data_IF_867521067040
#
_entry.id   IF_867521067040
#
_cell.length_a   1.000
_cell.length_b   1.000
_cell.length_c   1.000
_cell.angle_alpha   90.00
_cell.angle_beta   90.00
_cell.angle_gamma   90.00
#
_symmetry.space_group_name_H-M   'P 1'
#
loop_
_entity.id
_entity.type
_entity.pdbx_description
1 polymer ?
#
# COMPACT_ATOMS: atom_id res chain seq x y z
N UNK A 1 -0.95 -23.88 1.87
CA UNK A 1 -1.61 -23.81 1.41
C UNK A 1 -1.85 -24.68 0.23
N UNK A 2 -2.98 -24.97 -0.25
CA UNK A 2 -2.96 -26.39 -1.79
C UNK A 2 -3.10 -25.65 -2.88
N UNK A 3 -2.06 -26.12 -3.68
CA UNK A 3 -1.75 -25.51 -5.40
C UNK A 3 -2.97 -25.25 -5.88
N UNK A 4 -3.87 -25.12 -5.57
CA UNK A 4 -5.16 -24.79 -6.81
C UNK A 4 -5.18 -23.49 -5.86
N UNK A 5 -5.51 -22.70 -4.58
CA UNK A 5 -5.36 -21.72 -4.18
C UNK A 5 -3.69 -20.91 -4.40
N UNK A 6 -2.35 -20.92 -4.50
CA UNK A 6 -1.53 -20.79 -5.13
C UNK A 6 -1.60 -20.36 -6.66
N UNK A 7 -2.60 -21.75 -7.44
CA UNK A 7 -2.78 -21.28 -9.13
C UNK A 7 -3.03 -19.84 -9.00
N UNK A 8 -4.45 -20.04 -7.91
CA UNK A 8 -4.91 -18.24 -8.59
C UNK A 8 -4.66 -17.34 -7.81
N UNK A 9 -3.87 -17.37 -7.07
CA UNK A 9 -3.25 -16.07 -6.66
C UNK A 9 -1.84 -15.89 -7.81
N UNK A 10 -1.41 -16.68 -8.79
CA UNK A 10 -0.26 -16.38 -9.24
C UNK A 10 -1.08 -15.72 -10.16
N UNK A 11 -2.19 -16.53 -11.03
CA UNK A 11 -3.15 -15.79 -11.89
C UNK A 11 -3.59 -14.43 -12.14
N UNK A 12 -4.00 -14.31 -10.51
CA UNK A 12 -4.61 -12.82 -10.36
C UNK A 12 -3.67 -11.96 -10.43
N UNK A 13 -2.14 -12.34 -10.06
CA UNK A 13 -0.68 -11.05 -10.15
C UNK A 13 -0.65 -11.14 -11.72
N UNK A 14 -0.55 -12.20 -12.31
CA UNK A 14 -0.23 -11.96 -14.06
C UNK A 14 -1.46 -11.35 -14.78
N UNK A 15 -2.32 -11.15 -14.56
CA UNK A 15 -4.04 -10.53 -14.28
C UNK A 15 -3.73 -9.02 -14.58
N UNK A 16 -2.84 -8.59 -13.57
CA UNK A 16 -2.43 -7.40 -12.82
C UNK A 16 -1.55 -6.35 -13.41
N UNK A 17 -0.85 -7.33 -13.61
CA UNK A 17 0.07 -7.05 -14.67
C UNK A 17 0.47 -6.41 -15.79
N UNK A 18 -0.62 -7.11 -16.53
CA UNK A 18 -1.29 -7.08 -17.81
C UNK A 18 -2.24 -5.74 -17.96
N UNK A 19 -2.93 -5.88 -16.90
CA UNK A 19 -3.65 -4.03 -16.96
C UNK A 19 -2.66 -2.87 -16.47
N UNK A 20 -1.74 -3.48 -15.31
CA UNK A 20 -0.42 -2.23 -15.44
C UNK A 20 0.09 -1.69 -16.93
N UNK A 21 0.55 -2.90 -17.56
CA UNK A 21 0.96 -2.56 -18.88
C UNK A 21 0.11 -1.80 -19.68
N UNK A 22 -1.00 -1.67 -19.59
CA UNK A 22 -2.03 -1.03 -20.61
C UNK A 22 -1.70 0.09 -20.49
N UNK A 23 -1.58 0.95 -18.93
CA UNK A 23 -1.30 2.01 -19.17
C UNK A 23 -0.10 2.84 -19.48
N UNK A 24 1.09 2.46 -19.83
CA UNK A 24 2.03 2.64 -20.44
C UNK A 24 1.99 2.68 -22.20
N UNK A 25 1.02 1.89 -22.55
CA UNK A 25 0.31 1.96 -24.10
C UNK A 25 -0.25 3.10 -24.69
N UNK A 26 -1.25 3.51 -23.58
CA UNK A 26 -1.53 4.94 -23.82
C UNK A 26 -1.06 6.18 -23.63
N UNK A 27 -0.04 6.25 -23.29
CA UNK A 27 0.58 7.39 -22.85
C UNK A 27 2.21 7.54 -23.24
N UNK A 28 1.73 6.74 -24.66
CA UNK A 28 3.45 6.82 -25.57
C UNK A 28 3.23 7.94 -26.18
N UNK A 29 3.16 8.80 -26.05
CA UNK A 29 2.94 10.05 -26.76
C UNK A 29 4.20 11.09 -26.08
N UNK A 30 4.92 11.17 -24.81
CA UNK A 30 5.61 11.45 -24.01
C UNK A 30 6.89 10.98 -23.45
N UNK A 31 7.15 9.55 -23.55
CA UNK A 31 7.92 8.56 -22.99
C UNK A 31 9.18 8.32 -23.75
N UNK A 32 10.46 9.39 -23.81
CA UNK A 32 11.89 8.97 -24.02
C UNK A 32 12.64 9.18 -22.45
N UNK A 33 11.98 8.54 -21.77
CA UNK A 33 12.57 8.31 -20.94
C UNK A 33 12.54 7.67 -18.92
N UNK A 34 11.54 6.16 -19.28
CA UNK A 34 12.08 5.76 -18.27
C UNK A 34 12.50 3.82 -18.66
N UNK A 35 13.40 4.27 -18.82
CA UNK A 35 14.28 2.75 -18.33
C UNK A 35 14.03 3.58 -17.00
N UNK A 36 12.56 2.88 -16.09
CA UNK A 36 13.38 2.75 -14.53
C UNK A 36 13.63 2.01 -13.94
N UNK A 37 14.76 1.64 -13.80
CA UNK A 37 15.22 0.48 -12.63
C UNK A 37 13.83 -0.39 -12.17
N UNK A 38 13.31 -2.20 -12.81
CA UNK A 38 12.63 -2.77 -12.46
C UNK A 38 13.59 -3.12 -11.24
N UNK A 39 13.65 -2.75 -10.14
CA UNK A 39 14.21 -2.95 -9.04
C UNK A 39 12.73 -3.18 -7.59
N UNK A 40 12.09 -4.43 -7.91
CA UNK A 40 11.07 -4.41 -6.61
C UNK A 40 12.02 -5.68 -5.79
N UNK A 41 13.01 -4.77 -4.92
CA UNK A 41 13.51 -5.36 -3.85
C UNK A 41 12.59 -5.69 -2.45
N UNK A 42 12.13 -7.18 -3.02
CA UNK A 42 10.97 -7.56 -1.74
C UNK A 42 11.99 -7.99 -0.79
N UNK A 43 12.36 -7.65 0.50
CA UNK A 43 13.14 -8.23 1.68
C UNK A 43 12.70 -10.07 1.44
N UNK A 44 13.93 -10.92 1.02
CA UNK A 44 13.85 -11.87 1.18
C UNK A 44 13.32 -12.51 2.23
N UNK A 45 11.99 -13.12 2.61
CA UNK A 45 11.36 -12.90 3.74
C UNK A 45 10.43 -14.70 3.45
N UNK A 46 11.05 -15.13 2.36
CA UNK A 46 10.37 -16.71 1.90
C UNK A 46 10.95 -17.91 3.02
N UNK A 47 12.05 -17.18 3.83
CA UNK A 47 12.50 -18.37 4.94
C UNK A 47 11.89 -18.25 6.31
N UNK A 48 10.83 -16.95 6.19
CA UNK A 48 9.90 -16.86 7.42
C UNK A 48 8.60 -17.38 7.39
N UNK A 49 8.06 -17.66 8.28
CA UNK A 49 6.43 -18.07 8.22
C UNK A 49 5.65 -17.28 7.97
N UNK A 50 4.63 -17.23 6.84
CA UNK A 50 3.58 -16.65 6.31
C UNK A 50 2.66 -15.76 7.44
N UNK A 51 2.48 -15.28 8.64
CA UNK A 51 2.25 -14.37 9.44
C UNK A 51 1.54 -13.43 9.15
N UNK A 52 0.18 -13.09 9.37
CA UNK A 52 -0.71 -11.60 9.29
C UNK A 52 0.09 -11.20 10.18
N UNK A 53 0.25 -11.15 11.56
CA UNK A 53 1.23 -10.34 12.27
C UNK A 53 1.94 -9.76 11.62
N UNK A 54 3.08 -9.88 10.97
CA UNK A 54 4.24 -9.41 10.22
C UNK A 54 3.72 -8.64 9.28
N UNK A 55 2.60 -8.23 8.40
CA UNK A 55 2.03 -7.52 7.41
C UNK A 55 2.49 -5.96 7.36
N UNK A 56 2.48 -5.01 8.36
CA UNK A 56 2.97 -3.78 8.60
C UNK A 56 4.76 -4.00 8.70
N UNK A 57 5.32 -4.94 9.10
CA UNK A 57 6.81 -4.69 9.27
C UNK A 57 7.17 -4.99 7.92
N UNK A 58 7.03 -6.09 7.28
CA UNK A 58 6.89 -6.31 5.53
C UNK A 58 6.70 -5.37 4.80
N UNK A 59 5.31 -4.45 5.01
CA UNK A 59 5.33 -3.21 4.40
C UNK A 59 6.40 -2.34 4.62
N UNK A 60 6.58 -1.82 5.91
CA UNK A 60 7.75 -1.17 5.96
C UNK A 60 8.80 -1.06 5.32
N UNK A 61 9.40 -2.55 5.67
CA UNK A 61 10.66 -2.76 4.94
C UNK A 61 11.09 -2.77 3.24
N UNK A 62 9.51 -2.89 2.68
CA UNK A 62 9.55 -3.00 1.26
C UNK A 62 9.60 -1.44 0.89
N UNK A 63 9.14 -0.53 1.61
CA UNK A 63 8.18 1.02 1.50
C UNK A 63 9.86 1.57 1.51
N UNK A 64 10.90 1.70 2.41
CA UNK A 64 12.02 1.96 2.62
C UNK A 64 13.09 1.61 1.59
N UNK A 65 13.16 0.07 0.88
CA UNK A 65 13.79 0.29 -0.12
C UNK A 65 13.51 0.42 -1.56
N UNK A 66 12.00 1.05 -1.35
CA UNK A 66 11.30 1.55 -2.77
C UNK A 66 11.59 2.94 -3.05
N UNK A 67 11.25 4.10 -1.41
CA UNK A 67 10.73 5.30 -1.73
C UNK A 67 11.57 5.86 -0.43
N UNK A 68 11.97 7.05 -0.52
CA UNK A 68 12.71 7.82 0.01
C UNK A 68 11.73 8.48 0.80
N UNK A 69 12.41 8.69 1.93
CA UNK A 69 11.44 9.40 3.12
C UNK A 69 10.82 10.49 2.63
N UNK A 70 9.26 11.10 3.41
CA UNK A 70 8.30 11.58 2.88
C UNK A 70 7.32 11.94 3.55
N UNK A 71 6.22 12.77 3.55
CA UNK A 71 5.17 12.27 4.03
C UNK A 71 4.34 11.56 3.89
N UNK A 72 3.88 10.78 4.71
CA UNK A 72 2.59 9.86 4.57
C UNK A 72 1.84 10.02 5.14
N UNK A 73 0.07 9.31 5.18
CA UNK A 73 -1.14 8.89 5.20
C UNK A 73 -0.97 7.69 5.53
N UNK A 74 -1.27 7.29 6.83
CA UNK A 74 -1.41 5.97 7.16
C UNK A 74 -3.02 5.89 7.22
N UNK A 75 -4.06 5.18 6.33
CA UNK A 75 -5.41 5.57 6.21
C UNK A 75 -5.83 4.28 6.72
N UNK A 76 -6.21 4.54 7.80
CA UNK A 76 -7.07 3.25 8.05
C UNK A 76 -6.09 2.48 9.33
N UNK A 77 -4.84 3.45 9.63
CA UNK A 77 -3.86 2.86 10.26
C UNK A 77 -4.17 2.04 11.93
N UNK A 78 -5.47 2.01 12.16
CA UNK A 78 -6.10 1.66 13.92
C UNK A 78 -4.60 2.30 14.68
N UNK A 79 -3.68 1.18 15.17
CA UNK A 79 -2.66 1.66 16.98
C UNK A 79 -1.29 2.19 16.03
N UNK A 80 -1.69 2.35 14.82
CA UNK A 80 -0.40 2.94 14.15
C UNK A 80 1.38 2.61 14.02
N UNK A 81 0.76 0.77 14.33
CA UNK A 81 2.65 0.85 13.97
C UNK A 81 2.77 0.59 12.32
N UNK A 82 2.26 0.76 11.65
CA UNK A 82 3.36 1.08 10.64
C UNK A 82 3.92 2.56 10.81
N UNK A 83 2.66 3.50 11.22
CA UNK A 83 3.78 5.03 11.00
C UNK A 83 4.31 4.85 12.28
N UNK A 84 4.66 4.06 13.13
CA UNK A 84 5.31 4.29 14.25
C UNK A 84 6.95 3.48 13.27
N UNK A 85 6.86 2.54 12.48
CA UNK A 85 8.09 1.87 11.61
C UNK A 85 8.72 3.11 11.01
N UNK A 86 7.96 3.82 10.37
CA UNK A 86 8.10 4.42 8.95
C UNK A 86 8.63 5.19 10.00
N UNK A 87 8.08 6.38 11.15
CA UNK A 87 8.94 7.78 11.91
C UNK A 87 10.16 7.28 12.69
N UNK A 88 10.27 5.60 13.24
CA UNK A 88 11.23 5.61 13.12
C UNK A 88 13.14 5.24 12.25
N UNK A 89 12.13 5.34 10.90
CA UNK A 89 13.24 5.27 9.86
C UNK A 89 13.10 6.70 9.05
N UNK A 90 12.87 7.84 9.67
CA UNK A 90 13.10 8.80 9.42
C UNK A 90 12.20 9.64 8.48
N UNK A 91 11.24 8.64 8.88
CA UNK A 91 9.41 9.36 7.56
C UNK A 91 8.80 10.41 8.51
N UNK A 92 8.25 11.26 7.92
CA UNK A 92 6.85 12.00 8.29
C UNK A 92 5.64 11.37 8.48
N UNK A 93 5.27 10.14 8.96
CA UNK A 93 4.00 9.58 9.02
C UNK A 93 2.82 9.73 9.75
N UNK A 94 1.86 10.05 9.36
CA UNK A 94 0.70 10.26 10.52
C UNK A 94 -0.47 9.86 10.12
N UNK A 95 -1.15 8.74 11.16
CA UNK A 95 -2.56 8.14 10.87
C UNK A 95 -3.89 8.78 10.71
N UNK A 96 -4.52 8.39 9.66
CA UNK A 96 -5.75 9.54 9.23
C UNK A 96 -6.72 7.83 9.35
N UNK A 97 -7.55 7.85 11.27
CA UNK A 97 -8.43 6.84 11.27
C UNK A 97 -9.48 7.53 12.45
N UNK A 98 -11.17 7.38 11.64
CA UNK A 98 -11.67 7.44 12.76
C UNK A 98 -12.10 7.54 14.41
N UNK A 99 -11.35 6.01 14.53
CA UNK A 99 -11.16 5.65 16.36
C UNK A 99 -9.42 6.23 16.34
N UNK A 100 -8.96 6.48 17.39
CA UNK A 100 -7.90 7.02 17.83
C UNK A 100 -7.51 5.93 18.59
N UNK A 101 -6.54 5.15 18.33
CA UNK A 101 -5.96 4.08 19.16
C UNK A 101 -4.61 4.21 19.64
N UNK A 102 -4.67 3.79 20.77
CA UNK A 102 -3.10 3.83 21.35
C UNK A 102 -2.29 3.15 20.70
N UNK A 103 -0.87 3.56 20.77
CA UNK A 103 0.39 2.38 20.02
C UNK A 103 0.69 1.42 21.11
N UNK A 104 0.70 0.48 20.40
CA UNK A 104 0.93 -0.70 21.41
C UNK A 104 2.45 -1.17 21.71
N UNK A 105 2.39 -1.05 22.79
CA UNK A 105 3.55 -1.01 23.93
C UNK A 105 4.54 -2.21 23.00
N UNK A 106 4.38 -2.86 22.70
CA UNK A 106 5.21 -4.13 22.02
C UNK A 106 4.66 -4.83 20.40
N UNK A 107 5.34 -5.15 20.01
CA UNK A 107 5.43 -6.19 18.91
C UNK A 107 6.11 -6.83 18.83
N UNK A 108 5.91 -8.16 17.96
CA UNK A 108 6.63 -9.09 17.53
C UNK A 108 7.57 -8.71 16.13
N UNK A 109 9.07 -8.52 16.62
CA UNK A 109 9.61 -8.18 15.67
C UNK A 109 10.33 -9.64 14.50
N UNK A 110 10.02 -9.02 13.41
CA UNK A 110 10.13 -9.90 12.31
C UNK A 110 11.74 -11.12 12.25
N UNK A 111 12.58 -9.50 12.72
CA UNK A 111 13.77 -10.07 12.04
C UNK A 111 14.45 -10.69 13.71
N UNK A 112 14.46 -9.97 14.64
CA UNK A 112 14.64 -10.58 15.98
C UNK A 112 14.30 -11.91 16.24
N UNK A 113 12.77 -12.26 15.62
CA UNK A 113 12.10 -13.08 16.38
C UNK A 113 11.52 -13.16 17.57
N UNK A 114 11.51 -12.44 18.35
CA UNK A 114 11.25 -11.70 19.74
C UNK A 114 10.52 -10.41 19.86
N UNK A 115 9.53 -10.34 20.66
CA UNK A 115 9.01 -9.16 21.16
C UNK A 115 9.78 -8.20 21.76
N UNK A 116 9.96 -6.93 20.76
CA UNK A 116 10.34 -5.47 20.91
C UNK A 116 9.57 -4.72 21.81
N UNK A 117 9.78 -3.77 22.50
CA UNK A 117 8.96 -2.71 23.30
C UNK A 117 9.22 -1.84 22.66
N UNK A 118 7.98 -1.02 22.36
CA UNK A 118 8.15 0.82 22.02
C UNK A 118 8.32 1.50 23.30
N UNK A 119 8.96 2.42 22.77
CA UNK A 119 9.35 3.17 24.11
C UNK A 119 7.44 4.19 24.39
N UNK A 120 7.96 4.19 26.21
CA UNK A 120 6.39 4.42 26.30
C UNK A 120 6.16 6.33 25.64
N UNK A 121 7.13 6.63 25.56
CA UNK A 121 7.24 8.22 24.61
C UNK A 121 6.88 8.40 23.68
N UNK A 122 7.30 7.51 22.87
CA UNK A 122 6.85 7.46 21.15
C UNK A 122 5.29 8.01 21.03
N UNK A 123 5.33 8.56 20.26
CA UNK A 123 3.92 8.78 19.61
C UNK A 123 3.84 8.96 18.15
N UNK A 124 2.48 8.81 17.61
CA UNK A 124 2.21 8.79 16.11
C UNK A 124 1.27 10.01 15.97
N UNK A 125 1.79 10.87 15.24
CA UNK A 125 0.09 12.07 14.93
C UNK A 125 -0.67 11.22 14.24
N UNK A 126 -2.15 11.70 14.98
CA UNK A 126 -3.42 10.81 14.77
C UNK A 126 -4.08 12.01 14.07
N UNK A 127 -4.89 11.94 12.73
CA UNK A 127 -5.52 13.12 12.55
C UNK A 127 -7.26 12.16 12.84
N UNK A 128 -8.13 12.30 13.94
CA UNK A 128 -9.19 11.28 14.06
C UNK A 128 -10.30 11.38 13.57
N UNK A 129 -10.21 11.65 12.07
CA UNK A 129 -11.74 11.34 11.01
C UNK A 129 -11.50 10.13 10.11
N UNK A 130 -12.56 10.19 9.22
CA UNK A 130 -12.54 9.35 8.38
C UNK A 130 -11.95 9.97 7.06
N UNK A 131 -11.00 9.35 6.35
CA UNK A 131 -10.61 9.63 5.44
C UNK A 131 -11.01 10.24 3.86
N UNK A 132 -10.89 12.04 3.81
CA UNK A 132 -11.22 12.98 2.62
C UNK A 132 -10.21 12.90 1.77
N UNK A 133 -10.82 12.55 0.54
CA UNK A 133 -9.70 13.21 -0.35
C UNK A 133 -8.74 14.56 -0.11
N UNK A 134 -9.29 15.61 0.49
CA UNK A 134 -8.87 16.76 0.73
C UNK A 134 -7.18 17.02 1.82
N UNK A 135 -7.25 15.51 2.60
CA UNK A 135 -6.20 15.59 3.58
C UNK A 135 -5.13 14.93 2.23
N UNK A 136 -5.11 14.42 1.54
CA UNK A 136 -4.21 14.32 0.87
C UNK A 136 -3.23 15.70 -0.14
N UNK A 137 -3.67 16.53 0.35
CA UNK A 137 -3.16 17.81 0.23
C UNK A 137 -1.60 17.99 1.10
N UNK A 138 -1.76 17.67 1.91
CA UNK A 138 -0.69 17.44 2.77
C UNK A 138 0.59 16.37 2.77
N UNK A 139 0.16 15.39 1.92
CA UNK A 139 1.08 14.35 2.25
C UNK A 139 1.58 13.77 0.64
N UNK A 140 2.86 13.56 0.77
CA UNK A 140 3.23 12.63 -0.42
C UNK A 140 3.23 11.46 -0.94
N UNK A 141 2.48 10.66 -0.04
CA UNK A 141 2.58 9.09 -0.47
C UNK A 141 0.86 8.50 0.70
N UNK A 142 0.18 7.96 -0.12
CA UNK A 142 -0.97 7.30 0.78
C UNK A 142 -1.19 5.86 1.18
N UNK A 143 -0.96 5.28 2.07
CA UNK A 143 -1.24 3.74 2.41
C UNK A 143 -2.54 3.47 2.75
N UNK A 144 -2.91 2.62 2.27
CA UNK A 144 -4.03 2.07 2.53
C UNK A 144 -4.06 0.69 3.15
N UNK A 145 -3.55 0.18 4.22
CA UNK A 145 -3.44 -1.49 4.31
C UNK A 145 -4.90 -1.89 5.07
N UNK A 146 -5.78 -2.27 4.20
CA UNK A 146 -6.89 -3.03 4.35
C UNK A 146 -8.10 -1.88 5.09
N UNK A 147 -7.46 -1.15 4.50
CA UNK A 147 -8.41 0.79 4.89
C UNK A 147 -10.02 0.08 4.09
N UNK A 148 -10.92 -0.31 4.40
CA UNK A 148 -12.43 0.00 4.20
C UNK A 148 -12.64 0.73 3.87
N UNK A 149 -13.56 0.72 2.03
CA UNK A 149 -14.22 1.76 1.62
C UNK A 149 -13.54 3.01 1.81
N UNK A 150 -11.86 2.89 1.54
CA UNK A 150 -10.84 4.06 0.96
C UNK A 150 -10.39 3.60 -0.29
N UNK A 151 -10.49 2.54 -0.72
CA UNK A 151 -9.54 2.32 -1.72
C UNK A 151 -9.75 2.99 -3.17
N UNK A 152 -10.74 3.48 -3.26
CA UNK A 152 -11.40 4.65 -4.22
C UNK A 152 -10.82 5.92 -3.82
N UNK A 153 -11.10 6.03 -2.80
CA UNK A 153 -10.88 7.32 -2.39
C UNK A 153 -9.39 7.86 -1.71
N UNK A 154 -8.47 6.72 -2.38
CA UNK A 154 -7.14 7.01 -2.57
C UNK A 154 -6.85 6.78 -3.58
N UNK A 155 -7.13 6.20 -4.72
CA UNK A 155 -7.10 6.21 -5.96
C UNK A 155 -7.36 7.97 -6.74
N UNK A 156 -8.53 8.28 -6.41
CA UNK A 156 -9.15 9.59 -6.48
C UNK A 156 -8.48 10.91 -6.06
N UNK A 157 -7.64 10.63 -4.48
CA UNK A 157 -7.08 11.71 -3.82
C UNK A 157 -5.32 11.64 -4.97
N UNK A 158 -5.10 10.41 -5.27
CA UNK A 158 -3.80 10.02 -5.64
C UNK A 158 -3.94 11.27 -7.03
N UNK A 159 -4.88 10.93 -8.02
CA UNK A 159 -5.35 12.03 -9.05
C UNK A 159 -5.39 13.52 -8.82
N UNK A 160 -6.34 13.39 -7.75
CA UNK A 160 -6.34 15.00 -7.44
C UNK A 160 -5.45 15.50 -6.85
N UNK A 161 -4.38 15.24 -6.36
CA UNK A 161 -3.31 16.09 -5.53
C UNK A 161 -2.09 15.31 -5.61
N UNK A 162 -1.95 14.57 -6.85
CA UNK A 162 -0.13 14.38 -7.61
C UNK A 162 0.10 13.47 -6.74
N UNK A 163 -0.32 12.76 -6.02
CA UNK A 163 0.14 11.88 -4.42
C UNK A 163 0.34 10.42 -5.08
N UNK A 164 1.37 9.90 -4.79
CA UNK A 164 1.55 8.32 -4.82
C UNK A 164 0.81 7.85 -3.58
N UNK A 165 0.50 6.09 -4.01
CA UNK A 165 -0.20 5.38 -2.91
C UNK A 165 0.25 4.11 -2.80
N UNK A 166 -0.13 3.54 -2.00
CA UNK A 166 0.30 1.80 -1.68
C UNK A 166 -0.85 1.67 -1.19
N UNK A 167 -2.15 0.43 -1.70
CA UNK A 167 -3.29 0.11 -0.95
C UNK A 167 -2.87 -1.74 -1.46
N UNK A 168 -4.02 -2.14 -0.04
CA UNK A 168 -4.02 -4.00 -0.13
C UNK A 168 -5.16 -3.72 0.38
N UNK A 169 -6.14 -3.65 -0.73
CA UNK A 169 -7.58 -4.18 -1.19
C UNK A 169 -7.75 -4.93 -0.43
N UNK A 170 -8.92 -5.31 0.42
CA UNK A 170 -9.07 -7.14 0.99
C UNK A 170 -10.79 -7.52 0.47
N UNK A 171 -11.51 -6.28 0.94
CA UNK A 171 -12.77 -6.41 0.44
C UNK A 171 -13.06 -5.04 -0.18
N UNK A 172 -14.73 -4.99 -0.72
CA UNK A 172 -15.22 -4.27 -1.44
C UNK A 172 -16.58 -3.47 -0.35
N UNK A 173 -16.22 -3.40 1.02
CA UNK A 173 -17.16 -2.82 2.06
C UNK A 173 -16.81 -1.32 1.64
N UNK A 174 -18.04 -0.65 1.97
CA UNK A 174 -18.08 0.72 1.76
C UNK A 174 -17.66 1.80 0.34
N UNK A 175 -16.92 0.57 -0.04
CA UNK A 175 -16.40 1.09 -2.09
C UNK A 175 -17.42 1.65 -2.47
N UNK A 176 -17.24 2.52 -3.20
CA UNK A 176 -18.82 3.40 -4.23
C UNK A 176 -19.44 2.74 -5.36
N UNK A 177 -18.12 1.52 -5.28
CA UNK A 177 -18.71 0.36 -7.00
C UNK A 177 -18.47 -0.81 -6.06
N UNK A 178 -18.71 -1.95 -7.20
CA UNK A 178 -18.58 -3.23 -6.89
C UNK A 178 -17.72 -4.26 -8.52
N UNK A 179 -17.23 -4.62 -8.21
CA UNK A 179 -16.35 -5.52 -9.36
C UNK A 179 -17.94 -6.00 -10.23
N UNK A 180 -17.86 -6.28 -11.79
CA UNK A 180 -18.05 -7.05 -12.47
C UNK A 180 -18.02 -8.66 -11.91
N UNK A 181 -19.48 -9.76 -12.03
CA UNK A 181 -19.44 -10.86 -11.92
C UNK A 181 -18.30 -11.32 -12.83
N UNK A 182 -17.58 -12.06 -11.59
CA UNK A 182 -16.29 -12.54 -11.99
C UNK A 182 -15.20 -12.11 -12.04
N UNK A 183 -15.26 -11.07 -11.47
CA UNK A 183 -13.65 -9.93 -11.96
C UNK A 183 -13.62 -10.33 -10.28
N UNK A 184 -12.49 -10.17 -10.02
CA UNK A 184 -11.54 -9.81 -8.68
C UNK A 184 -11.70 -8.46 -8.57
N UNK A 185 -11.90 -7.74 -7.19
CA UNK A 185 -12.33 -6.60 -6.63
C UNK A 185 -10.39 -6.12 -7.29
N UNK A 186 -9.49 -6.57 -6.65
CA UNK A 186 -8.12 -5.95 -7.57
C UNK A 186 -8.17 -5.29 -8.49
N UNK A 187 -8.04 -6.46 -9.75
CA UNK A 187 -8.88 -6.18 -11.38
C UNK A 187 -9.10 -4.99 -11.00
N UNK A 188 -10.68 -5.14 -10.62
CA UNK A 188 -11.01 -3.81 -10.99
C UNK A 188 -10.75 -2.18 -10.71
N UNK A 189 -10.10 -2.23 -9.42
CA UNK A 189 -9.43 -1.12 -9.22
C UNK A 189 -7.98 -0.78 -9.92
N UNK A 190 -7.30 -1.71 -10.31
CA UNK A 190 -6.02 -1.43 -11.09
C UNK A 190 -7.05 -0.95 -12.56
N UNK A 191 -7.89 -1.58 -12.80
CA UNK A 191 -8.49 -0.97 -14.09
C UNK A 191 -9.25 0.13 -13.91
N UNK A 192 -9.86 0.59 -13.01
CA UNK A 192 -10.11 2.03 -12.58
C UNK A 192 -9.00 2.83 -12.25
N UNK A 193 -7.99 2.78 -11.82
CA UNK A 193 -6.49 3.52 -11.73
C UNK A 193 -6.38 3.99 -13.22
N UNK A 194 -6.13 2.89 -14.28
CA UNK A 194 -5.54 3.05 -15.32
C UNK A 194 -6.63 3.75 -16.30
N UNK A 195 -7.65 3.90 -15.73
CA UNK A 195 -8.75 4.63 -16.85
C UNK A 195 -8.68 6.04 -16.32
N UNK A 196 -8.21 6.56 -15.27
CA UNK A 196 -7.65 7.51 -14.57
C UNK A 196 -6.44 8.22 -15.14
N UNK A 197 -5.19 7.19 -15.76
CA UNK A 197 -4.07 7.60 -16.36
C UNK A 197 -3.39 7.53 -15.24
N UNK A 198 -3.60 6.89 -14.44
CA UNK A 198 -2.38 6.41 -13.23
C UNK A 198 -1.36 5.05 -14.10
N UNK A 199 -0.53 5.44 -13.90
CA UNK A 199 0.64 3.95 -13.85
C UNK A 199 1.11 3.30 -12.54
N UNK A 200 0.03 2.25 -12.64
CA UNK A 200 0.34 1.62 -11.31
C UNK A 200 1.16 -0.09 -11.42
N UNK A 201 1.53 -0.30 -10.25
CA UNK A 201 2.06 -1.59 -10.58
C UNK A 201 1.72 -3.23 -8.98
N UNK A 202 1.57 -3.75 -9.50
CA UNK A 202 1.43 -4.80 -8.96
C UNK A 202 2.65 -5.62 -7.80
N UNK A 203 2.41 -5.57 -6.31
CA UNK A 203 3.25 -6.29 -6.01
C UNK A 203 2.96 -7.61 -4.79
N UNK A 204 3.96 -8.01 -4.29
CA UNK A 204 3.45 -9.21 -3.12
C UNK A 204 3.87 -9.17 -1.78
N UNK A 205 3.72 -8.87 -1.09
CA UNK A 205 4.79 -9.19 0.72
C UNK A 205 4.29 -10.86 1.06
N UNK A 206 5.13 -11.36 1.78
CA UNK A 206 4.95 -12.62 2.40
C UNK A 206 4.33 -12.66 3.55
N UNK A 207 3.12 -12.30 3.74
CA UNK A 207 2.12 -12.63 4.56
C UNK A 207 0.73 -13.35 4.81
N UNK A 208 0.28 -14.20 5.33
CA UNK A 208 -1.06 -14.11 5.40
C UNK A 208 -2.62 -13.71 5.07
N UNK A 209 -3.00 -13.88 4.01
CA UNK A 209 -4.28 -13.17 3.97
C UNK A 209 -3.72 -12.52 2.48
N UNK A 210 -4.63 -11.11 2.08
CA UNK A 210 -4.88 -10.66 0.69
C UNK A 210 -3.39 -9.82 1.21
N UNK A 211 -2.34 -10.29 0.45
CA UNK A 211 -0.97 -10.21 0.20
C UNK A 211 -0.36 -9.45 -1.13
N UNK A 212 -1.42 -9.09 -1.68
CA UNK A 212 -0.72 -8.52 -2.96
C UNK A 212 -1.50 -7.26 -3.08
N UNK A 213 -0.68 -6.33 -3.28
CA UNK A 213 -0.72 -5.31 -3.34
C UNK A 213 -0.88 -3.84 -4.54
N UNK A 214 -1.02 -2.97 -5.10
CA UNK A 214 -1.03 -2.06 -5.84
C UNK A 214 -0.50 -0.65 -5.59
N UNK A 215 0.72 0.24 -6.10
CA UNK A 215 1.02 0.94 -5.66
C UNK A 215 1.25 2.08 -7.37
N UNK A 216 1.27 3.16 -6.83
CA UNK A 216 2.07 4.12 -7.92
C UNK A 216 2.90 5.38 -7.21
N UNK A 217 4.21 5.40 -8.16
CA UNK A 217 4.74 6.41 -7.60
C UNK A 217 4.62 7.65 -7.23
N UNK A 218 5.40 8.14 -6.61
CA UNK A 218 5.40 9.66 -6.41
C UNK A 218 5.63 10.10 -7.97
N UNK A 219 4.78 11.50 -8.05
CA UNK A 219 5.23 12.36 -9.32
C UNK A 219 6.97 12.66 -9.58
N UNK A 220 7.50 12.80 -8.32
CA UNK A 220 9.05 13.43 -8.51
C UNK A 220 10.30 11.90 -8.75
N UNK A 221 9.63 11.22 -8.87
CA UNK A 221 10.00 9.28 -9.04
C UNK A 221 9.73 8.96 -10.50
N UNK A 222 9.28 10.04 -11.25
CA UNK A 222 9.01 9.66 -12.91
C UNK A 222 9.79 10.61 -13.64
N UNK A 223 10.24 11.64 -13.07
CA UNK A 223 11.72 12.63 -14.07
C UNK A 223 12.84 11.01 -14.41
#
# INVERSE_FOLDING_TARGET
>A
MGSRAKRRSDQLFETLETISTRAHDQNTDDILAVRGQDVQVVPDSTHLPRMKKFRFQLLHQWLIHNFSPCRVADIGGGKGLLSHLLIESGWQATVIDPIPQELPTKYKDIVLGRRVKIDLKARVPNIPAEFDTRHANYFDLLIGMHAHGCNVKIIDAAVEYGCGFVIFPCCVIDEPFYPPLGVHWLESLADYAVRLGIVLKPFRLNFKGQNIGLYAPLKSQQE
#
